data_IF_449118440442
#
_entry.id   IF_449118440442
#
_cell.length_a   1.000
_cell.length_b   1.000
_cell.length_c   1.000
_cell.angle_alpha   90.00
_cell.angle_beta   90.00
_cell.angle_gamma   90.00
#
_symmetry.space_group_name_H-M   'P 1'
#
loop_
_entity.id
_entity.type
_entity.pdbx_description
1 polymer ?
#
# COMPACT_ATOMS: atom_id res chain seq x y z
N UNK A 1 -25.06 -22.11 19.05
CA UNK A 1 -23.54 -21.56 19.47
C UNK A 1 -23.71 -20.82 18.21
N UNK A 2 -23.32 -19.69 18.55
CA UNK A 2 -22.79 -18.34 17.56
C UNK A 2 -21.23 -18.87 16.72
N UNK A 3 -20.90 -19.13 15.83
CA UNK A 3 -20.15 -19.63 14.80
C UNK A 3 -19.09 -18.27 15.10
N UNK A 4 -17.70 -18.44 16.05
CA UNK A 4 -16.50 -17.77 16.27
C UNK A 4 -16.42 -16.62 14.45
N UNK A 5 -16.80 -16.18 13.74
CA UNK A 5 -16.05 -15.59 12.69
C UNK A 5 -14.39 -15.44 12.65
N UNK A 6 -13.83 -16.06 11.43
CA UNK A 6 -12.49 -15.56 11.63
C UNK A 6 -12.30 -14.25 11.44
N UNK A 7 -10.79 -13.93 11.71
CA UNK A 7 -10.32 -12.74 11.09
C UNK A 7 -10.62 -12.23 10.06
N UNK A 8 -10.52 -12.94 9.05
CA UNK A 8 -10.58 -12.66 7.66
C UNK A 8 -12.07 -12.27 7.11
N UNK A 9 -12.78 -13.40 7.86
CA UNK A 9 -14.09 -12.69 7.75
C UNK A 9 -14.79 -11.32 8.74
N UNK A 10 -13.92 -11.34 9.90
CA UNK A 10 -14.35 -9.77 10.47
C UNK A 10 -13.56 -8.47 9.88
N UNK A 11 -12.36 -9.00 9.36
CA UNK A 11 -11.75 -8.20 8.17
C UNK A 11 -12.14 -7.24 6.74
N UNK A 12 -13.07 -8.41 6.28
CA UNK A 12 -13.96 -7.93 5.19
C UNK A 12 -15.34 -7.76 5.19
N UNK A 13 -16.07 -7.81 6.72
CA UNK A 13 -17.20 -7.04 7.19
C UNK A 13 -16.63 -5.52 7.35
N UNK A 14 -15.76 -5.08 8.28
CA UNK A 14 -14.68 -3.71 8.17
C UNK A 14 -15.01 -3.16 6.64
N UNK A 15 -14.03 -4.06 5.61
CA UNK A 15 -14.07 -3.32 4.61
C UNK A 15 -15.80 -2.68 4.11
N UNK A 16 -16.48 -3.45 3.76
CA UNK A 16 -18.11 -3.68 3.75
C UNK A 16 -18.33 -2.33 4.54
N UNK A 17 -18.06 -2.50 5.84
CA UNK A 17 -18.83 -1.52 6.79
C UNK A 17 -18.57 -0.15 6.03
N UNK A 18 -16.95 0.14 5.78
CA UNK A 18 -16.30 1.41 5.41
C UNK A 18 -16.90 1.80 4.08
N UNK A 19 -17.06 0.72 3.00
CA UNK A 19 -17.68 0.89 1.69
C UNK A 19 -19.33 1.40 1.89
N UNK A 20 -20.06 1.21 2.76
CA UNK A 20 -21.45 1.18 3.30
C UNK A 20 -21.19 2.50 4.00
N UNK A 21 -20.54 3.49 4.41
CA UNK A 21 -20.40 4.70 5.04
C UNK A 21 -19.71 5.29 4.01
N UNK A 22 -19.30 5.25 2.73
CA UNK A 22 -18.96 6.02 2.07
C UNK A 22 -20.19 6.30 1.01
N UNK A 23 -21.18 5.02 0.99
CA UNK A 23 -22.35 4.82 -0.15
C UNK A 23 -23.40 6.15 0.72
N UNK A 24 -23.69 5.55 2.39
CA UNK A 24 -23.94 7.06 2.65
C UNK A 24 -24.09 7.99 2.54
N UNK A 25 -22.72 8.75 2.65
CA UNK A 25 -22.18 9.96 2.38
C UNK A 25 -22.54 10.68 0.54
N UNK A 26 -22.83 9.73 -0.18
CA UNK A 26 -22.63 10.04 -1.55
C UNK A 26 -21.75 9.67 -2.33
N UNK A 27 -20.76 8.89 -2.28
CA UNK A 27 -19.38 8.76 -2.53
C UNK A 27 -19.37 7.31 -3.05
N UNK A 28 -20.69 6.45 -2.89
CA UNK A 28 -20.47 5.32 -3.51
C UNK A 28 -19.96 5.03 -5.23
N UNK A 29 -19.55 3.93 -5.63
CA UNK A 29 -18.68 3.71 -6.86
C UNK A 29 -17.87 5.42 -7.36
N UNK A 30 -17.60 5.95 -6.81
CA UNK A 30 -16.59 7.04 -6.92
C UNK A 30 -15.51 6.76 -6.66
N UNK A 31 -14.92 7.34 -7.63
CA UNK A 31 -13.39 7.04 -7.71
C UNK A 31 -12.71 7.67 -6.26
N UNK A 32 -12.89 8.64 -5.67
CA UNK A 32 -12.69 8.77 -4.09
C UNK A 32 -12.80 7.68 -3.30
N UNK A 33 -13.88 6.65 -3.27
CA UNK A 33 -14.53 5.91 -2.32
C UNK A 33 -13.05 5.04 -1.90
N UNK A 34 -12.63 4.85 -3.38
CA UNK A 34 -11.35 3.59 -2.88
C UNK A 34 -9.91 4.20 -2.26
N UNK A 35 -9.81 5.72 -2.24
CA UNK A 35 -9.36 6.65 -1.64
C UNK A 35 -8.87 6.38 -0.06
N UNK A 36 -10.23 6.95 -0.04
CA UNK A 36 -10.82 6.89 1.51
C UNK A 36 -10.61 5.45 2.05
N UNK A 37 -11.58 4.25 1.73
CA UNK A 37 -11.39 2.91 2.23
C UNK A 37 -9.68 2.56 2.51
N UNK A 38 -9.01 3.17 1.41
CA UNK A 38 -7.67 2.59 1.32
C UNK A 38 -6.81 3.30 2.65
N UNK A 39 -6.59 4.56 3.22
CA UNK A 39 -6.32 4.97 3.82
C UNK A 39 -6.87 4.97 5.41
N UNK A 40 -7.91 4.71 5.79
CA UNK A 40 -8.71 4.42 6.60
C UNK A 40 -8.29 3.05 6.72
N UNK A 41 -7.96 2.27 5.79
CA UNK A 41 -8.11 0.72 6.21
C UNK A 41 -6.49 0.85 6.70
N UNK A 42 -5.54 1.34 5.77
CA UNK A 42 -3.92 1.28 6.20
C UNK A 42 -4.11 2.07 7.34
N UNK A 43 -4.53 3.23 8.13
CA UNK A 43 -4.67 3.83 9.11
C UNK A 43 -4.72 2.87 10.23
N UNK A 44 -6.12 2.24 10.16
CA UNK A 44 -6.24 1.41 11.12
C UNK A 44 -4.95 -0.17 11.39
N UNK A 45 -4.53 -0.44 10.23
CA UNK A 45 -3.44 -1.59 10.43
C UNK A 45 -2.37 -1.10 11.31
N UNK A 46 -1.85 0.39 10.44
CA UNK A 46 -1.09 1.14 11.22
C UNK A 46 -0.95 0.97 12.81
N UNK A 47 -2.07 2.06 13.31
CA UNK A 47 -2.41 2.15 14.71
C UNK A 47 -2.42 0.29 15.47
N UNK A 48 -2.76 -0.15 14.78
CA UNK A 48 -2.70 -2.16 15.63
C UNK A 48 -1.35 -2.93 15.40
N UNK A 49 -0.63 -2.41 14.34
CA UNK A 49 0.86 -2.74 14.56
C UNK A 49 1.50 -1.48 15.28
N UNK A 50 1.27 -0.67 15.46
CA UNK A 50 2.32 0.23 16.44
C UNK A 50 1.97 -0.82 17.80
N UNK A 51 0.71 -0.86 18.07
CA UNK A 51 0.46 -1.35 19.02
C UNK A 51 0.49 -2.69 19.82
N UNK A 52 1.08 -3.66 18.68
CA UNK A 52 1.21 -4.78 18.75
C UNK A 52 2.80 -4.91 19.08
N UNK A 53 3.90 -3.90 18.49
CA UNK A 53 5.16 -4.08 19.07
C UNK A 53 5.65 -2.83 19.84
N UNK A 54 4.67 -2.06 20.11
CA UNK A 54 4.98 -1.24 21.52
C UNK A 54 4.64 -2.22 23.04
N UNK A 55 3.77 -2.99 22.55
CA UNK A 55 3.50 -4.02 23.32
C UNK A 55 4.51 -4.98 24.07
N UNK A 56 5.26 -5.51 22.83
CA UNK A 56 6.62 -6.20 23.08
C UNK A 56 8.01 -5.38 24.04
N UNK A 57 8.08 -4.03 23.48
CA UNK A 57 9.36 -4.06 23.94
C UNK A 57 8.68 -2.91 25.22
N UNK A 58 7.70 -2.78 26.11
CA UNK A 58 7.51 -2.38 26.79
C UNK A 58 6.39 -3.39 28.03
N UNK A 59 6.99 -3.47 29.07
CA UNK A 59 6.54 -4.41 29.94
C UNK A 59 5.23 -3.73 30.62
N UNK A 60 5.11 -2.45 30.82
CA UNK A 60 4.39 -1.61 31.49
C UNK A 60 2.84 -1.76 30.22
N UNK A 61 3.26 -1.42 28.89
CA UNK A 61 1.90 -1.50 28.24
C UNK A 61 1.32 -2.56 27.85
N UNK A 62 2.33 -3.75 27.88
CA UNK A 62 2.23 -5.47 27.78
C UNK A 62 1.01 -5.72 29.27
N UNK A 63 1.33 -5.09 30.07
CA UNK A 63 0.62 -5.57 31.20
C UNK A 63 -0.89 -4.59 31.39
N UNK A 64 -0.94 -3.59 30.79
CA UNK A 64 -1.71 -3.01 31.11
C UNK A 64 -3.80 -3.15 30.35
N UNK A 65 -4.71 -2.85 31.29
CA UNK A 65 -6.06 -3.07 30.66
C UNK A 65 -6.17 -2.38 29.23
N UNK A 66 -5.61 -1.28 28.80
CA UNK A 66 -5.91 -0.33 28.22
C UNK A 66 -4.78 0.37 27.72
N UNK A 67 -3.66 -0.16 27.15
CA UNK A 67 -2.77 0.32 26.96
C UNK A 67 -2.06 1.88 25.47
N UNK A 68 -3.44 1.91 25.09
CA UNK A 68 -3.74 3.51 24.82
C UNK A 68 -3.74 4.31 25.75
N UNK A 69 -4.04 3.87 26.97
CA UNK A 69 -4.66 5.06 27.92
C UNK A 69 -2.60 5.18 28.75
N UNK A 70 -2.14 4.15 29.17
CA UNK A 70 -0.81 4.06 29.56
C UNK A 70 -0.01 4.82 28.79
N UNK A 71 0.18 4.51 27.68
CA UNK A 71 0.80 5.16 26.67
C UNK A 71 0.67 6.91 26.35
N UNK A 72 -0.76 6.94 26.68
CA UNK A 72 -0.55 8.58 26.24
C UNK A 72 -0.52 9.36 27.70
N UNK A 73 -0.27 8.71 29.32
CA UNK A 73 0.51 9.50 30.31
C UNK A 73 1.69 8.89 30.37
N UNK A 74 2.40 8.14 29.32
CA UNK A 74 3.83 8.62 29.48
C UNK A 74 4.40 9.73 29.60
N UNK A 75 5.48 10.14 30.28
CA UNK A 75 6.48 11.20 29.90
C UNK A 75 7.24 11.12 28.30
N UNK A 76 7.25 12.30 27.99
CA UNK A 76 7.87 12.34 26.37
C UNK A 76 9.35 11.03 26.20
N UNK A 77 9.84 11.07 27.37
CA UNK A 77 11.28 10.56 27.51
C UNK A 77 11.04 8.87 27.60
N UNK A 78 9.93 8.33 28.09
CA UNK A 78 9.82 7.78 28.45
C UNK A 78 8.82 6.79 26.64
N UNK A 79 8.06 7.53 25.82
CA UNK A 79 8.06 7.37 24.54
C UNK A 79 9.17 7.37 23.46
N UNK A 80 10.05 8.53 23.59
CA UNK A 80 11.08 8.18 23.01
C UNK A 80 12.00 7.49 22.76
N UNK A 81 12.24 6.86 24.15
CA UNK A 81 12.78 5.31 24.66
C UNK A 81 11.78 4.10 23.80
N UNK A 82 10.80 3.94 23.81
CA UNK A 82 10.18 2.99 23.54
C UNK A 82 10.10 3.49 21.56
N UNK A 83 10.38 4.64 20.96
CA UNK A 83 10.54 4.62 19.50
C UNK A 83 11.68 4.38 19.37
N UNK A 84 13.04 4.45 20.07
CA UNK A 84 14.54 3.99 19.59
C UNK A 84 14.30 2.50 19.57
N UNK A 85 13.66 2.06 20.41
CA UNK A 85 13.55 0.53 20.16
C UNK A 85 12.60 -0.76 19.39
N UNK A 86 12.14 0.55 19.19
CA UNK A 86 11.30 -0.25 17.70
C UNK A 86 11.73 -0.37 16.63
N UNK A 87 11.60 -1.41 15.91
CA UNK A 87 12.04 -1.75 14.93
C UNK A 87 11.69 -0.52 13.53
N UNK A 88 12.70 -0.50 12.76
CA UNK A 88 12.81 1.04 11.74
C UNK A 88 11.34 0.88 10.39
N UNK A 89 11.02 -0.18 10.27
CA UNK A 89 9.82 -0.30 9.68
C UNK A 89 8.41 -0.05 10.56
N UNK A 90 8.35 0.34 11.69
CA UNK A 90 7.50 0.80 12.57
C UNK A 90 7.00 2.32 12.39
N UNK A 91 5.58 2.56 12.49
CA UNK A 91 5.10 3.93 12.41
C UNK A 91 4.71 4.31 13.50
N UNK A 92 5.66 5.76 13.63
CA UNK A 92 6.06 6.50 14.90
C UNK A 92 4.65 7.34 15.19
N UNK A 93 3.93 6.50 16.15
CA UNK A 93 2.41 7.01 16.45
C UNK A 93 2.39 7.26 18.10
N UNK A 94 2.33 9.30 17.61
CA UNK A 94 1.90 9.91 19.65
C UNK A 94 0.69 9.47 19.74
N UNK A 95 0.32 9.65 20.94
CA UNK A 95 -1.20 9.43 21.76
C UNK A 95 -2.09 10.15 20.53
N UNK A 96 -1.91 11.38 20.26
CA UNK A 96 -2.91 11.91 19.76
C UNK A 96 -3.18 11.21 18.32
N UNK A 97 -2.75 10.70 17.95
CA UNK A 97 -2.71 9.96 16.65
C UNK A 97 -3.18 8.26 16.63
N UNK A 98 -3.44 7.79 18.02
CA UNK A 98 -4.34 6.56 18.03
C UNK A 98 -5.70 7.02 17.88
N UNK A 99 -6.55 6.05 17.44
CA UNK A 99 -8.01 5.45 17.16
C UNK A 99 -8.88 6.31 18.38
N UNK A 100 -8.31 5.31 19.57
CA UNK A 100 -8.84 5.50 20.59
C UNK A 100 -8.72 6.96 21.47
N UNK A 101 -7.71 7.67 20.93
CA UNK A 101 -7.93 9.31 21.08
C UNK A 101 -9.04 10.17 20.45
N UNK A 102 -9.03 9.54 19.15
CA UNK A 102 -9.72 10.26 17.95
C UNK A 102 -11.64 9.73 18.68
N UNK A 103 -11.49 8.17 19.16
CA UNK A 103 -12.83 8.08 20.01
C UNK A 103 -13.24 8.91 20.67
N UNK A 104 -12.41 9.35 21.56
CA UNK A 104 -13.00 10.09 22.41
C UNK A 104 -13.27 11.70 22.20
N UNK A 105 -12.61 12.23 21.26
CA UNK A 105 -13.08 13.37 20.78
C UNK A 105 -13.89 13.74 20.15
N UNK A 106 -15.05 12.91 19.54
CA UNK A 106 -16.12 12.72 18.94
C UNK A 106 -17.35 13.39 19.41
N UNK A 107 -17.57 14.35 20.41
CA UNK A 107 -18.08 15.44 20.85
C UNK A 107 -17.66 16.67 20.07
N UNK A 108 -16.67 16.94 20.09
CA UNK A 108 -16.24 17.77 19.59
C UNK A 108 -16.48 18.49 18.19
N UNK A 109 -17.24 19.85 18.21
CA UNK A 109 -17.69 20.29 17.15
C UNK A 109 -17.16 20.50 15.62
N UNK A 110 -15.63 20.37 15.58
CA UNK A 110 -14.78 20.06 14.88
C UNK A 110 -14.13 18.92 14.36
N UNK A 111 -15.44 17.97 14.70
CA UNK A 111 -13.95 16.90 14.46
C UNK A 111 -13.55 16.44 12.98
N UNK A 112 -13.76 16.59 12.25
CA UNK A 112 -13.75 16.70 10.60
C UNK A 112 -12.10 17.33 10.78
N UNK A 113 -11.61 18.32 10.98
CA UNK A 113 -10.66 18.88 11.40
C UNK A 113 -9.47 18.36 11.83
N UNK A 114 -10.06 17.72 13.15
CA UNK A 114 -9.13 16.75 14.35
C UNK A 114 -8.88 15.32 13.13
N UNK A 115 -9.82 14.92 12.68
CA UNK A 115 -9.69 13.79 11.83
C UNK A 115 -8.66 13.93 10.81
N UNK A 116 -8.49 14.66 9.81
CA UNK A 116 -7.77 15.30 8.99
C UNK A 116 -6.48 15.65 9.13
N UNK A 117 -6.40 16.60 9.86
CA UNK A 117 -4.98 16.88 11.07
C UNK A 117 -4.39 15.59 11.53
N UNK A 118 -4.93 14.48 12.02
CA UNK A 118 -4.47 13.43 12.54
C UNK A 118 -3.69 12.80 11.22
N UNK A 119 -4.73 12.47 10.14
CA UNK A 119 -4.10 11.71 9.07
C UNK A 119 -2.76 12.30 8.61
N UNK A 120 -2.79 13.53 8.67
CA UNK A 120 -1.98 14.45 7.92
C UNK A 120 -1.05 14.48 8.76
N UNK A 121 -0.74 14.41 10.30
CA UNK A 121 0.34 14.47 11.06
C UNK A 121 0.88 13.09 11.02
N UNK A 122 0.16 12.06 11.22
CA UNK A 122 0.81 10.87 10.84
C UNK A 122 1.53 10.52 9.54
N UNK A 123 1.21 11.04 8.65
CA UNK A 123 2.11 11.18 7.07
C UNK A 123 3.35 12.00 7.32
N UNK A 124 3.38 12.93 7.99
CA UNK A 124 4.51 13.99 7.88
C UNK A 124 5.35 13.43 8.91
N UNK A 125 4.80 12.91 10.20
CA UNK A 125 5.65 12.43 10.95
C UNK A 125 6.68 11.29 10.61
N UNK A 126 6.54 10.24 9.57
CA UNK A 126 6.65 9.22 8.81
C UNK A 126 7.12 9.06 7.68
N UNK A 127 6.98 10.74 7.19
CA UNK A 127 7.13 10.37 5.64
C UNK A 127 8.34 9.99 4.88
N UNK A 128 9.47 9.78 5.90
CA UNK A 128 11.21 9.25 5.18
C UNK A 128 10.42 7.62 5.10
N UNK A 129 9.47 6.96 6.18
CA UNK A 129 9.37 5.78 5.75
C UNK A 129 7.93 5.29 4.92
N UNK A 130 7.02 6.05 5.43
CA UNK A 130 5.94 5.77 4.49
C UNK A 130 5.41 6.93 3.63
N UNK A 131 6.15 6.99 2.60
CA UNK A 131 5.84 7.95 1.47
C UNK A 131 5.98 7.13 0.23
N UNK A 132 5.28 7.98 -0.93
CA UNK A 132 5.36 7.22 -2.20
C UNK A 132 6.58 7.98 -2.86
N UNK A 133 7.09 7.57 -3.44
CA UNK A 133 8.62 8.27 -4.22
C UNK A 133 8.12 8.55 -5.93
N UNK A 134 8.26 9.62 -6.55
CA UNK A 134 8.18 9.85 -8.04
C UNK A 134 9.46 9.55 -8.34
N UNK A 135 9.24 9.28 -9.64
CA UNK A 135 10.65 9.46 -10.74
C UNK A 135 11.68 10.56 -10.13
N UNK A 136 10.94 11.77 -9.89
CA UNK A 136 11.52 13.16 -10.00
C UNK A 136 12.41 13.44 -8.64
N UNK A 137 12.35 12.48 -7.70
CA UNK A 137 12.37 12.03 -5.88
C UNK A 137 11.20 12.70 -5.29
N UNK A 138 10.17 13.29 -5.38
CA UNK A 138 9.28 13.65 -5.01
C UNK A 138 8.56 12.91 -4.09
N UNK A 139 8.80 12.97 -3.03
CA UNK A 139 8.10 12.48 -1.63
C UNK A 139 6.51 12.60 -1.80
N UNK A 140 5.48 11.86 -1.48
CA UNK A 140 4.53 12.25 -1.44
C UNK A 140 3.53 11.06 -0.41
N UNK A 141 2.66 12.06 0.32
CA UNK A 141 2.49 11.27 1.73
C UNK A 141 1.62 9.89 1.55
N UNK A 142 1.10 9.09 2.00
CA UNK A 142 0.18 7.96 2.01
C UNK A 142 -1.04 8.94 2.41
N UNK A 143 -0.82 9.15 3.55
CA UNK A 143 -2.43 9.86 3.79
C UNK A 143 -2.69 11.26 3.78
N UNK A 144 -3.97 11.89 3.34
CA UNK A 144 -4.51 13.07 2.98
C UNK A 144 -5.80 13.21 3.70
N UNK A 145 -5.98 14.69 3.57
CA UNK A 145 -7.27 14.80 4.08
C UNK A 145 -8.72 14.21 3.74
N UNK A 146 -8.75 13.69 4.39
CA UNK A 146 -10.42 12.93 4.00
C UNK A 146 -11.84 12.81 3.50
N UNK A 147 -12.15 14.03 4.35
CA UNK A 147 -13.47 14.44 4.91
C UNK A 147 -13.58 15.95 3.39
N UNK A 148 -12.24 16.34 2.61
CA UNK A 148 -12.40 16.95 1.78
C UNK A 148 -13.22 16.23 0.53
N UNK A 149 -13.58 14.78 0.61
CA UNK A 149 -14.62 14.47 -0.58
C UNK A 149 -15.88 14.45 -0.10
N UNK A 150 -16.09 14.78 1.01
CA UNK A 150 -17.68 15.18 0.91
C UNK A 150 -17.81 16.87 0.95
N UNK A 151 -18.69 16.74 -0.38
CA UNK A 151 -19.07 18.03 -0.75
C UNK A 151 -19.92 18.70 0.34
N UNK A 152 -21.19 18.88 0.81
CA UNK A 152 -21.32 19.11 2.43
C UNK A 152 -20.69 19.33 3.59
N UNK A 153 -20.20 20.54 3.53
CA UNK A 153 -19.12 21.09 5.24
C UNK A 153 -20.12 20.38 6.22
N UNK A 154 -21.33 20.72 6.29
CA UNK A 154 -22.26 20.09 7.82
C UNK A 154 -22.17 18.32 7.83
N UNK A 155 -21.67 17.48 6.76
CA UNK A 155 -22.00 16.14 6.46
C UNK A 155 -19.70 16.04 7.32
N UNK A 156 -19.46 16.59 6.82
CA UNK A 156 -17.89 16.20 6.73
C UNK A 156 -17.86 15.80 8.52
N UNK A 157 -18.46 16.25 9.35
CA UNK A 157 -17.96 16.03 10.90
C UNK A 157 -18.47 14.53 11.64
N UNK A 158 -19.76 14.38 11.26
CA UNK A 158 -20.47 13.16 10.83
C UNK A 158 -20.10 11.87 10.05
N UNK A 159 -19.56 11.94 8.69
CA UNK A 159 -18.42 10.77 8.43
C UNK A 159 -17.47 10.61 8.39
N UNK A 160 -16.77 11.83 9.22
CA UNK A 160 -15.36 11.15 10.08
C UNK A 160 -15.66 10.62 11.59
N UNK A 161 -16.56 10.71 12.31
CA UNK A 161 -17.41 10.05 13.07
C UNK A 161 -17.55 7.88 12.83
N UNK A 162 -18.73 8.57 11.68
CA UNK A 162 -19.05 7.30 11.12
C UNK A 162 -17.86 6.12 10.59
N UNK A 163 -16.76 6.87 10.11
CA UNK A 163 -15.01 5.97 9.89
C UNK A 163 -14.96 5.62 10.88
N UNK A 164 -14.26 6.49 12.31
CA UNK A 164 -13.96 6.33 13.24
C UNK A 164 -14.31 5.34 13.93
N UNK A 165 -15.82 5.16 13.88
CA UNK A 165 -16.85 3.96 14.70
C UNK A 165 -16.90 2.64 14.28
N UNK A 166 -16.44 2.95 12.68
CA UNK A 166 -16.05 1.32 12.49
C UNK A 166 -14.55 0.71 12.78
N UNK A 167 -13.85 1.28 12.84
CA UNK A 167 -12.34 1.20 13.59
C UNK A 167 -11.85 0.74 14.97
N UNK A 168 -13.33 1.53 15.69
CA UNK A 168 -12.31 0.89 17.58
C UNK A 168 -12.90 -0.61 17.82
N UNK A 169 -13.83 -0.95 17.06
CA UNK A 169 -14.54 -2.32 17.81
C UNK A 169 -13.69 -3.45 16.84
N UNK A 170 -12.90 -2.94 15.73
CA UNK A 170 -11.67 -3.98 15.38
C UNK A 170 -10.20 -4.22 15.60
N UNK A 171 -9.91 -5.55 15.12
CA UNK A 171 -8.57 -5.36 16.13
C UNK A 171 -7.85 -6.16 14.84
N UNK A 172 -6.05 -5.67 14.12
CA UNK A 172 -5.61 -6.69 13.52
C UNK A 172 -4.66 -7.39 14.43
N UNK A 173 -4.60 -7.56 15.36
CA UNK A 173 -3.71 -8.54 16.20
C UNK A 173 -3.62 -9.79 16.09
N UNK A 174 -4.36 -10.25 16.22
CA UNK A 174 -4.54 -11.70 15.90
C UNK A 174 -4.34 -11.80 14.40
N UNK A 175 -4.03 -11.15 13.62
CA UNK A 175 -4.00 -10.88 12.11
C UNK A 175 -2.22 -11.43 11.67
N UNK A 176 -1.67 -10.39 12.78
CA UNK A 176 0.14 -10.29 12.87
C UNK A 176 0.69 -11.56 12.85
N UNK A 177 0.20 -12.48 13.42
CA UNK A 177 0.44 -13.72 13.69
C UNK A 177 0.47 -14.95 12.22
N UNK A 178 -0.63 -14.18 11.28
CA UNK A 178 -1.14 -14.72 9.99
C UNK A 178 0.10 -14.61 8.99
N UNK A 179 0.41 -15.46 8.17
CA UNK A 179 0.89 -15.24 6.91
C UNK A 179 0.26 -15.11 5.73
N UNK A 180 1.81 -14.41 4.73
CA UNK A 180 1.00 -13.99 3.17
C UNK A 180 -0.22 -14.16 3.09
N UNK A 181 -0.99 -15.82 3.31
CA UNK A 181 -2.15 -15.53 2.26
C UNK A 181 -3.22 -14.83 3.21
N UNK A 182 -3.31 -14.19 4.09
CA UNK A 182 -4.41 -13.46 4.78
C UNK A 182 -4.50 -12.36 3.96
N UNK A 183 -3.37 -11.82 4.20
CA UNK A 183 -3.17 -10.34 3.70
C UNK A 183 -3.29 -10.13 1.99
N UNK A 184 -2.86 -11.32 1.30
CA UNK A 184 -2.94 -11.36 -0.26
C UNK A 184 -4.91 -11.83 -0.03
N UNK A 185 -5.19 -11.77 0.44
CA UNK A 185 -6.63 -12.40 0.37
C UNK A 185 -7.43 -11.54 0.15
N UNK A 186 -7.24 -10.37 1.71
CA UNK A 186 -7.76 -9.29 1.90
C UNK A 186 -7.25 -7.76 1.25
N UNK A 187 -6.35 -8.07 0.60
CA UNK A 187 -5.46 -6.92 -0.25
C UNK A 187 -6.94 -7.32 -1.64
N UNK A 188 -6.65 -8.58 -2.26
CA UNK A 188 -7.50 -9.03 -3.55
C UNK A 188 -8.74 -8.54 -3.47
N UNK A 189 -9.50 -8.75 -1.62
CA UNK A 189 -11.02 -8.17 -1.61
C UNK A 189 -11.17 -6.67 -1.81
N UNK A 190 -9.94 -6.44 -1.16
CA UNK A 190 -10.21 -4.64 -1.10
C UNK A 190 -10.21 -3.88 -2.41
N UNK A 191 -9.41 -4.39 -3.05
CA UNK A 191 -8.95 -3.79 -4.98
C UNK A 191 -9.92 -4.06 -5.67
N UNK A 192 -10.78 -5.75 -5.38
CA UNK A 192 -11.63 -5.79 -6.33
C UNK A 192 -13.07 -5.47 -6.93
N UNK A 193 -13.71 -4.06 -6.11
CA UNK A 193 -14.80 -3.72 -6.91
C UNK A 193 -14.19 -2.29 -7.84
N UNK A 194 -12.85 -1.62 -7.55
CA UNK A 194 -12.10 -0.99 -7.88
C UNK A 194 -11.38 -1.37 -9.23
N UNK A 195 -11.18 -2.66 -9.64
CA UNK A 195 -11.02 -2.70 -11.04
C UNK A 195 -11.97 -3.25 -11.99
N UNK A 196 -13.01 -3.49 -11.40
CA UNK A 196 -14.16 -3.88 -11.98
C UNK A 196 -15.65 -2.22 -12.47
N UNK A 197 -15.20 -1.42 -11.67
CA UNK A 197 -16.05 0.16 -11.88
C UNK A 197 -15.06 0.92 -12.70
N UNK A 198 -14.02 0.71 -13.19
CA UNK A 198 -13.63 1.64 -14.17
C UNK A 198 -13.88 1.53 -15.40
N UNK A 199 -14.69 0.34 -16.13
CA UNK A 199 -15.44 0.31 -17.24
C UNK A 199 -14.83 0.27 -18.54
N UNK A 200 -13.72 -0.76 -18.52
CA UNK A 200 -13.12 -1.07 -19.64
C UNK A 200 -11.61 -0.10 -19.94
N UNK A 201 -11.46 0.72 -19.41
CA UNK A 201 -11.25 1.96 -19.76
C UNK A 201 -9.70 2.27 -18.91
N UNK A 202 -9.85 1.66 -17.64
CA UNK A 202 -8.20 1.60 -16.91
C UNK A 202 -8.78 0.41 -16.29
N UNK A 203 -9.00 -0.64 -16.61
CA UNK A 203 -8.75 -2.31 -16.22
C UNK A 203 -7.52 -2.37 -16.19
N UNK A 204 -6.44 -1.78 -14.90
CA UNK A 204 -5.04 -2.03 -14.45
C UNK A 204 -5.21 -3.82 -14.62
N UNK A 205 -4.76 -4.73 -15.20
CA UNK A 205 -4.44 -5.58 -15.36
C UNK A 205 -4.45 -6.07 -14.15
N UNK A 206 -5.14 -6.34 -13.29
CA UNK A 206 -4.69 -7.51 -12.01
C UNK A 206 -4.19 -8.75 -12.03
N UNK A 207 -3.24 -9.05 -11.71
CA UNK A 207 -2.52 -11.31 -11.77
C UNK A 207 -3.39 -11.99 -10.77
N UNK A 208 -4.30 -12.54 -10.85
CA UNK A 208 -4.80 -13.35 -10.10
C UNK A 208 -3.77 -13.95 -8.94
N UNK A 209 -3.71 -14.09 -7.69
CA UNK A 209 -2.93 -14.31 -6.98
C UNK A 209 -2.78 -16.03 -7.33
N UNK A 210 -3.54 -16.99 -7.80
CA UNK A 210 -3.40 -17.90 -7.88
C UNK A 210 -2.22 -18.19 -8.48
N UNK A 211 -2.14 -17.76 -9.91
CA UNK A 211 -0.99 -17.13 -11.05
C UNK A 211 -0.03 -16.59 -10.74
N UNK A 212 0.08 -15.91 -9.74
CA UNK A 212 1.39 -15.13 -9.39
C UNK A 212 2.12 -16.34 -8.57
N UNK A 213 1.05 -16.88 -7.81
CA UNK A 213 2.04 -18.30 -6.63
C UNK A 213 2.69 -19.35 -7.63
N UNK A 214 2.04 -19.90 -8.56
CA UNK A 214 2.58 -20.62 -9.65
C UNK A 214 3.94 -19.94 -10.26
N UNK A 215 3.93 -18.94 -10.65
CA UNK A 215 5.07 -18.33 -11.22
C UNK A 215 6.21 -18.31 -10.63
N UNK A 216 5.93 -17.21 -8.62
CA UNK A 216 7.13 -17.81 -7.94
C UNK A 216 7.58 -19.10 -7.60
N UNK A 217 6.67 -19.73 -7.58
CA UNK A 217 7.06 -21.21 -7.38
C UNK A 217 8.01 -22.38 -8.22
N UNK A 218 7.56 -21.56 -9.91
CA UNK A 218 8.33 -22.20 -10.82
C UNK A 218 9.99 -21.52 -10.89
N UNK A 219 10.26 -19.92 -10.21
CA UNK A 219 10.95 -19.20 -10.80
C UNK A 219 12.58 -19.47 -9.53
N UNK A 220 11.55 -19.37 -8.20
CA UNK A 220 12.12 -19.69 -7.03
C UNK A 220 12.78 -21.50 -7.12
N UNK A 221 11.53 -22.16 -7.33
CA UNK A 221 12.47 -23.94 -7.60
C UNK A 221 12.09 -24.18 -6.02
N UNK A 222 13.50 -24.96 -6.26
CA UNK A 222 13.66 -25.75 -4.85
C UNK A 222 14.70 -25.07 -4.17
N UNK A 223 15.25 -23.69 -4.72
CA UNK A 223 16.42 -23.03 -3.42
C UNK A 223 15.94 -22.66 -2.80
N UNK A 224 16.75 -23.25 -1.23
CA UNK A 224 16.49 -23.24 0.15
C UNK A 224 17.81 -22.47 0.62
N UNK A 225 18.75 -21.41 0.04
CA UNK A 225 19.67 -21.22 0.82
C UNK A 225 20.01 -19.69 0.25
N UNK A 226 18.57 -18.95 0.14
CA UNK A 226 18.28 -17.83 -0.32
C UNK A 226 18.84 -16.23 0.72
N UNK A 227 19.47 -15.22 0.64
CA UNK A 227 19.77 -14.25 1.26
C UNK A 227 19.95 -13.22 0.29
N UNK A 228 19.48 -11.96 0.68
CA UNK A 228 19.86 -10.54 -0.17
C UNK A 228 19.06 -10.37 -1.42
N UNK A 229 18.35 -11.27 -1.76
CA UNK A 229 17.56 -11.70 -3.14
C UNK A 229 17.12 -10.29 -3.75
N UNK A 230 17.15 -9.60 -4.75
CA UNK A 230 16.38 -8.05 -5.10
C UNK A 230 15.34 -8.80 -6.41
N UNK A 231 14.18 -8.63 -5.99
CA UNK A 231 13.17 -8.77 -7.35
C UNK A 231 12.88 -7.22 -7.47
N UNK A 232 12.88 -7.73 -9.15
CA UNK A 232 11.84 -6.74 -9.79
C UNK A 232 10.88 -6.64 -10.69
N UNK A 233 10.34 -5.91 -10.78
CA UNK A 233 8.92 -5.40 -11.64
C UNK A 233 8.28 -4.30 -12.44
N UNK A 234 9.09 -4.18 -13.62
CA UNK A 234 9.01 -2.84 -14.68
C UNK A 234 7.65 -2.72 -15.31
N UNK A 235 6.82 -3.51 -15.03
CA UNK A 235 5.12 -2.98 -14.58
C UNK A 235 4.30 -3.41 -13.73
N UNK A 236 4.50 -2.90 -12.32
CA UNK A 236 4.22 -3.67 -11.15
C UNK A 236 3.02 -3.91 -10.64
N UNK A 237 2.31 -2.77 -11.34
CA UNK A 237 0.55 -2.83 -11.25
C UNK A 237 0.55 -2.74 -9.13
N UNK A 238 -0.35 -3.35 -8.66
CA UNK A 238 -0.39 -3.26 -7.41
C UNK A 238 0.14 -4.14 -6.41
N UNK A 239 1.26 -4.99 -7.41
CA UNK A 239 2.58 -5.67 -6.55
C UNK A 239 1.83 -6.96 -6.48
N UNK A 240 1.23 -7.68 -6.95
CA UNK A 240 0.88 -9.27 -6.73
C UNK A 240 1.96 -10.07 -7.45
N UNK A 241 3.04 -9.82 -8.35
CA UNK A 241 3.84 -10.74 -8.86
C UNK A 241 5.23 -10.82 -7.91
N UNK A 242 5.39 -9.47 -7.44
CA UNK A 242 6.17 -9.40 -6.43
C UNK A 242 6.23 -9.98 -5.03
N UNK A 243 5.07 -9.53 -4.75
CA UNK A 243 4.99 -10.30 -2.64
C UNK A 243 4.39 -11.73 -3.23
N UNK A 244 4.14 -12.33 -4.34
CA UNK A 244 4.05 -14.04 -4.23
C UNK A 244 5.58 -13.95 -4.52
N UNK A 245 6.65 -13.81 -4.58
CA UNK A 245 7.93 -13.99 -4.77
C UNK A 245 8.83 -13.52 -3.52
N UNK A 246 8.22 -12.51 -3.22
CA UNK A 246 8.62 -12.18 -1.60
C UNK A 246 8.47 -13.32 -0.55
N UNK A 247 7.24 -14.06 -0.58
CA UNK A 247 6.60 -14.90 0.27
C UNK A 247 7.07 -16.19 -0.14
N UNK A 248 7.47 -16.22 -1.72
CA UNK A 248 8.16 -17.52 -1.54
C UNK A 248 9.56 -17.85 -1.04
N UNK A 249 10.34 -16.79 -1.39
CA UNK A 249 11.84 -16.42 -0.59
C UNK A 249 11.95 -16.31 0.69
N UNK A 250 11.08 -15.17 1.37
CA UNK A 250 11.17 -14.91 2.76
C UNK A 250 11.02 -13.65 2.99
N UNK A 251 10.66 -12.82 2.98
CA UNK A 251 10.02 -11.74 3.14
C UNK A 251 11.61 -10.58 3.53
N UNK A 252 11.98 -11.17 4.71
CA UNK A 252 13.17 -10.93 5.29
C UNK A 252 14.38 -11.00 4.51
N UNK A 253 14.43 -11.99 3.30
CA UNK A 253 15.20 -12.41 2.38
C UNK A 253 15.80 -11.71 1.46
N UNK A 254 14.62 -10.96 1.32
CA UNK A 254 14.76 -10.31 -0.47
C UNK A 254 14.15 -8.43 -0.24
N UNK A 255 14.83 -8.00 -1.62
CA UNK A 255 14.66 -6.28 -1.52
C UNK A 255 13.40 -6.27 -2.86
N UNK A 256 12.03 -5.78 -2.97
CA UNK A 256 11.25 -5.35 -3.70
C UNK A 256 11.79 -4.23 -4.79
N UNK A 257 11.78 -4.46 -5.57
CA UNK A 257 11.74 -2.88 -6.68
C UNK A 257 10.98 -3.14 -7.31
N UNK A 258 10.31 -1.95 -7.78
CA UNK A 258 9.20 -1.60 -8.96
C UNK A 258 8.82 -0.56 -9.36
N UNK A 259 8.33 -0.69 -10.89
CA UNK A 259 8.36 0.46 -11.57
C UNK A 259 6.66 0.44 -11.88
N UNK A 260 6.29 1.68 -11.73
CA UNK A 260 4.47 1.49 -12.52
C UNK A 260 4.37 2.91 -13.02
N UNK A 261 3.96 3.26 -14.50
CA UNK A 261 3.23 4.75 -14.82
C UNK A 261 1.81 4.84 -14.29
N UNK A 262 0.92 4.02 -13.48
CA UNK A 262 -0.07 4.44 -12.72
C UNK A 262 0.14 4.93 -11.24
N UNK A 263 -0.14 6.10 -11.29
CA UNK A 263 0.30 6.33 -9.82
C UNK A 263 -1.32 5.88 -8.74
N UNK A 264 -2.07 5.62 -8.97
CA UNK A 264 -2.92 4.57 -8.78
C UNK A 264 -2.29 3.29 -8.04
N UNK A 265 -2.07 2.58 -9.05
CA UNK A 265 -1.50 1.26 -8.91
C UNK A 265 -0.24 1.37 -8.13
N UNK A 266 0.69 2.23 -8.17
CA UNK A 266 1.73 2.35 -7.07
C UNK A 266 1.07 2.89 -5.52
N UNK A 267 0.25 3.43 -5.07
CA UNK A 267 -0.14 3.49 -3.82
C UNK A 267 -0.84 2.38 -3.21
N UNK A 268 -1.32 1.45 -4.63
CA UNK A 268 -1.76 0.23 -3.99
C UNK A 268 -1.20 -1.02 -3.65
N UNK A 269 0.09 -0.81 -4.84
CA UNK A 269 1.29 -1.79 -4.57
C UNK A 269 1.93 -1.40 -3.19
N UNK A 270 2.09 0.26 -2.59
CA UNK A 270 2.49 0.62 -1.44
C UNK A 270 1.90 0.01 0.33
N UNK A 271 0.75 0.04 -0.05
CA UNK A 271 -0.28 -0.47 0.64
C UNK A 271 0.23 -2.31 1.18
N UNK A 272 0.03 -2.58 -0.69
CA UNK A 272 0.55 -4.04 -0.09
C UNK A 272 2.08 -4.27 0.19
N UNK A 273 2.76 -3.41 0.34
CA UNK A 273 4.29 -3.58 0.70
C UNK A 273 3.78 -3.72 2.60
N UNK A 274 3.38 -2.77 2.67
CA UNK A 274 3.50 -2.56 4.36
C UNK A 274 2.54 -4.26 4.81
N UNK A 275 1.40 -4.15 4.12
CA UNK A 275 0.64 -5.18 4.50
C UNK A 275 1.54 -6.60 4.78
N UNK A 276 2.88 -6.82 3.91
CA UNK A 276 3.11 -7.83 3.77
C UNK A 276 4.47 -7.70 4.38
N UNK A 277 4.88 -6.94 5.60
CA UNK A 277 5.97 -6.38 6.41
C UNK A 277 7.06 -5.91 4.98
N UNK A 278 7.44 -5.64 3.92
CA UNK A 278 7.93 -5.07 3.25
C UNK A 278 8.44 -3.74 3.13
N UNK A 279 8.22 -3.18 4.18
CA UNK A 279 8.28 -1.73 4.16
C UNK A 279 9.84 -1.22 4.09
N UNK A 280 10.55 -2.04 4.17
CA UNK A 280 12.22 -1.57 3.88
C UNK A 280 12.17 -1.39 1.87
N UNK A 281 11.13 -1.63 1.53
CA UNK A 281 11.22 -2.04 0.17
C UNK A 281 10.50 -1.25 -0.43
N UNK A 282 9.95 -0.18 0.14
CA UNK A 282 9.22 0.97 -0.19
C UNK A 282 9.76 2.43 -1.37
N UNK A 283 10.94 2.48 -0.31
CA UNK A 283 12.07 3.74 -1.44
C UNK A 283 11.90 3.16 -2.71
N UNK A 284 11.99 1.75 -3.22
CA UNK A 284 12.20 1.31 -4.18
C UNK A 284 10.85 1.16 -5.23
N UNK A 285 10.01 1.12 -5.05
CA UNK A 285 8.37 1.05 -5.54
C UNK A 285 8.27 2.55 -6.28
N UNK A 286 8.76 2.90 -7.19
CA UNK A 286 8.75 4.12 -8.30
C UNK A 286 7.63 4.85 -9.20
N UNK A 287 7.09 5.76 -8.90
CA UNK A 287 5.77 5.74 -10.02
C UNK A 287 6.37 6.88 -11.20
N UNK A 288 6.06 5.97 -12.53
CA UNK A 288 6.78 6.20 -13.48
C UNK A 288 6.80 5.35 -14.74
N UNK A 289 7.05 6.50 -16.06
CA UNK A 289 7.22 4.92 -17.16
C UNK A 289 8.51 4.25 -17.57
N UNK A 290 8.68 3.17 -17.20
CA UNK A 290 9.62 2.16 -17.37
C UNK A 290 10.44 1.98 -18.80
N UNK A 291 9.70 2.71 -19.84
CA UNK A 291 9.86 2.15 -20.93
C UNK A 291 10.99 3.66 -21.74
N UNK A 292 10.59 5.15 -21.26
CA UNK A 292 11.69 6.04 -21.35
C UNK A 292 11.98 6.60 -20.20
N UNK A 293 11.85 6.29 -18.69
CA UNK A 293 12.92 6.68 -17.59
C UNK A 293 12.85 5.85 -16.68
N UNK A 294 13.72 4.66 -17.06
CA UNK A 294 13.78 3.47 -16.20
C UNK A 294 14.50 4.28 -14.72
N UNK A 295 14.14 3.68 -14.14
CA UNK A 295 14.59 4.64 -12.59
C UNK A 295 15.85 3.95 -12.00
N UNK A 296 15.82 2.68 -11.91
CA UNK A 296 16.44 1.84 -11.15
C UNK A 296 17.83 1.78 -11.71
N UNK A 297 19.03 2.11 -11.58
CA UNK A 297 20.56 1.81 -12.20
C UNK A 297 21.56 1.26 -11.48
N UNK A 298 22.25 1.16 -11.81
CA UNK A 298 23.45 0.47 -11.15
C UNK A 298 24.06 1.50 -9.96
N UNK A 299 24.91 1.28 -9.42
CA UNK A 299 25.58 2.13 -8.41
C UNK A 299 26.73 3.09 -8.79
N UNK A 300 26.93 2.69 -10.19
CA UNK A 300 27.42 3.90 -11.42
C UNK A 300 26.88 5.32 -11.96
N UNK A 301 25.16 4.84 -11.83
CA UNK A 301 24.12 5.32 -12.16
C UNK A 301 23.99 5.47 -14.26
N UNK A 302 25.17 4.63 -14.63
CA UNK A 302 25.13 4.79 -15.98
C UNK A 302 24.11 3.71 -17.17
N UNK A 303 24.16 2.38 -16.12
CA UNK A 303 23.98 1.28 -16.95
C UNK A 303 22.37 1.02 -15.92
N UNK A 304 21.43 -0.01 -16.29
CA UNK A 304 19.83 -0.50 -15.79
C UNK A 304 20.96 -1.48 -14.53
N UNK A 305 20.13 -1.41 -13.42
CA UNK A 305 20.64 -2.33 -12.03
C UNK A 305 20.08 -3.42 -13.31
N UNK A 306 20.86 -5.06 -12.50
CA UNK A 306 20.40 -6.01 -12.61
C UNK A 306 19.83 -6.68 -11.71
N UNK A 307 19.08 -7.73 -11.39
CA UNK A 307 18.00 -8.42 -10.51
C UNK A 307 18.50 -9.91 -10.12
N UNK A 308 17.76 -10.58 -9.37
CA UNK A 308 18.07 -11.60 -9.06
C UNK A 308 16.53 -12.62 -10.00
N UNK A 309 15.61 -11.80 -9.50
CA UNK A 309 14.46 -12.11 -10.14
C UNK A 309 13.38 -11.24 -11.06
N UNK A 310 13.17 -11.33 -12.05
CA UNK A 310 12.64 -10.11 -12.52
C UNK A 310 11.06 -10.89 -13.44
N UNK A 311 9.92 -10.43 -12.67
CA UNK A 311 8.34 -11.18 -13.07
C UNK A 311 8.49 -9.53 -13.89
N UNK A 312 6.89 -9.92 -14.99
CA UNK A 312 6.11 -8.86 -15.47
C UNK A 312 4.75 -9.64 -15.63
N UNK A 313 3.43 -8.83 -16.01
CA UNK A 313 2.43 -8.81 -16.32
C UNK A 313 2.41 -7.53 -17.08
N UNK A 314 2.57 -7.12 -18.24
CA UNK A 314 2.96 -5.80 -18.49
C UNK A 314 1.46 -5.52 -19.42
N UNK A 315 0.63 -4.15 -19.54
CA UNK A 315 -0.38 -4.06 -20.02
C UNK A 315 -0.34 -4.57 -21.30
N UNK A 316 -1.65 -5.19 -22.06
CA UNK A 316 -1.98 -5.42 -23.28
C UNK A 316 -2.41 -4.17 -23.98
N UNK A 317 -2.14 -3.99 -25.45
CA UNK A 317 -2.60 -3.24 -26.35
C UNK A 317 -2.85 -1.78 -25.69
N UNK A 318 -1.37 -1.38 -24.92
CA UNK A 318 -1.45 -0.14 -24.45
C UNK A 318 -0.66 0.80 -26.16
N UNK A 319 -1.72 1.70 -25.77
CA UNK A 319 -1.03 3.26 -27.10
C UNK A 319 0.18 3.54 -26.50
N UNK A 320 1.35 3.52 -26.99
CA UNK A 320 3.04 4.47 -26.91
C UNK A 320 3.18 5.25 -28.38
N UNK A 321 2.26 5.75 -29.06
CA UNK A 321 2.68 6.47 -29.93
C UNK A 321 3.06 7.70 -29.70
N UNK A 322 3.15 8.34 -28.50
CA UNK A 322 3.39 9.90 -28.24
C UNK A 322 4.96 9.21 -27.41
N UNK A 323 5.15 8.02 -27.50
CA UNK A 323 6.64 7.86 -26.74
C UNK A 323 7.41 7.31 -27.37
N UNK A 324 6.85 6.43 -28.88
CA UNK A 324 8.07 5.77 -29.85
C UNK A 324 8.99 5.96 -30.12
N UNK A 325 9.03 7.20 -30.48
CA UNK A 325 10.43 8.41 -31.12
C UNK A 325 11.39 7.83 -30.05
N UNK A 326 10.93 8.15 -28.89
CA UNK A 326 12.03 8.27 -28.09
C UNK A 326 12.65 7.18 -27.25
N UNK A 327 11.31 6.21 -27.58
CA UNK A 327 11.74 4.60 -27.32
C UNK A 327 13.11 4.20 -28.38
N UNK A 328 12.87 4.61 -29.83
CA UNK A 328 13.74 4.52 -30.87
C UNK A 328 14.35 4.88 -30.90
N UNK A 329 15.07 6.18 -30.08
CA UNK A 329 15.92 6.75 -29.62
C UNK A 329 17.12 5.87 -28.67
N UNK A 330 16.79 5.22 -28.14
CA UNK A 330 17.21 4.17 -27.42
C UNK A 330 17.89 2.97 -28.07
N UNK A 331 18.91 2.63 -29.03
CA UNK A 331 18.39 1.55 -29.65
C UNK A 331 19.77 0.52 -28.79
N UNK A 332 20.61 1.42 -27.73
CA UNK A 332 20.78 -0.15 -27.09
C UNK A 332 19.92 -0.85 -26.29
N UNK A 333 19.27 0.07 -25.48
CA UNK A 333 17.79 -0.44 -24.89
C UNK A 333 17.07 -1.29 -25.67
N UNK A 334 16.65 -0.95 -26.51
CA UNK A 334 15.76 -1.88 -27.01
C UNK A 334 16.13 -2.15 -28.54
N UNK A 335 17.57 -3.02 -28.53
CA UNK A 335 18.04 -3.37 -29.65
C UNK A 335 17.19 -4.64 -30.37
N UNK A 336 15.81 -5.00 -30.45
CA UNK A 336 15.24 -5.73 -31.24
C UNK A 336 14.35 -4.89 -31.99
N UNK A 337 14.25 -3.43 -32.01
CA UNK A 337 13.64 -2.64 -32.58
C UNK A 337 12.53 -2.01 -31.62
N UNK A 338 11.70 -0.89 -32.53
CA UNK A 338 10.35 -0.90 -31.65
C UNK A 338 9.34 -1.40 -32.48
N UNK A 339 8.06 -2.07 -31.89
CA UNK A 339 7.26 -2.38 -33.25
C UNK A 339 6.20 -0.51 -34.35
N UNK A 340 5.72 -1.37 -34.97
CA UNK A 340 5.70 -0.60 -35.69
C UNK A 340 4.11 -0.47 -35.67
N UNK A 341 3.52 0.89 -35.52
CA UNK A 341 2.40 1.55 -35.29
C UNK A 341 1.90 1.82 -36.14
N UNK A 342 0.28 1.31 -36.80
CA UNK A 342 -0.29 1.29 -38.18
C UNK A 342 -0.67 3.06 -38.16
N UNK A 343 -0.51 3.42 -39.11
CA UNK A 343 -0.60 5.00 -39.31
C UNK A 343 -2.16 5.17 -39.20
N UNK A 344 -3.01 4.64 -39.02
CA UNK A 344 -4.39 4.67 -39.08
C UNK A 344 -5.14 4.22 -37.54
N UNK A 345 -3.95 3.83 -36.43
CA UNK A 345 -5.07 3.10 -35.44
C UNK A 345 -3.78 3.44 -34.17
N UNK A 346 -4.51 4.37 -33.77
CA UNK A 346 -3.89 4.88 -31.91
C UNK A 346 -3.55 3.29 -31.37
N UNK A 347 -3.93 1.87 -31.67
CA UNK A 347 -3.86 0.91 -30.89
C UNK A 347 -2.50 0.33 -31.24
N UNK A 348 -1.48 0.20 -30.75
CA UNK A 348 -0.19 -0.33 -31.44
C UNK A 348 -0.22 -1.46 -29.97
N UNK A 349 0.08 -2.86 -29.93
CA UNK A 349 0.32 -4.13 -28.98
C UNK A 349 1.73 -4.40 -28.99
N UNK A 350 1.81 -3.60 -27.77
CA UNK A 350 3.63 -3.66 -27.38
C UNK A 350 3.91 -4.30 -26.17
N UNK A 351 4.33 -5.92 -26.23
CA UNK A 351 5.11 -6.33 -25.56
C UNK A 351 5.97 -5.86 -25.35
N UNK A 352 6.91 -5.44 -24.54
CA UNK A 352 8.03 -5.23 -23.91
C UNK A 352 8.71 -5.77 -22.95
N UNK A 353 9.59 -7.06 -22.71
CA UNK A 353 10.10 -7.68 -21.99
C UNK A 353 11.84 -7.17 -22.10
#
# INVERSE_FOLDING_TARGET
MEETKTIKEKTIELIDALKATCQTYGMGNDGNEYKIITQVFLYKFLNDKFGYEVKKVSTALKNAEKWELAYAEMSEDDRLDIFDSLPSDIPLLNPEHLIANLWNQQAKGDFDLIFDSTMTDIADKNIDIFSTQTAQNTKIPLFEKLTQYVTDDTARAPFARALVDKLVNFSFEEAFEKHYDFFADIFEYLIKDYNTAGGGKYAEYYTPHAIATIMARLLVGNATDLHSIECYDPSAGTGTLLMALAHKIGEDKCTIFAQDISQRSNKMLKLNLILNSLVSSLDHAIQGDTLIAPYHKSDNGQELRTFDYVVSNPPFKMDFSDTRERIAAMPVRFWAGVPKVPAKKKESMAIYT
#
